data_IF_492607091405
#
_entry.id   IF_492607091405
#
_cell.length_a   1.000
_cell.length_b   1.000
_cell.length_c   1.000
_cell.angle_alpha   90.00
_cell.angle_beta   90.00
_cell.angle_gamma   90.00
#
_symmetry.space_group_name_H-M   'P 1'
#
loop_
_entity.id
_entity.type
_entity.pdbx_description
1 polymer ?
#
# COMPACT_ATOMS: atom_id res chain seq x y z
N UNK A 1 34.35 12.41 20.38
CA UNK A 1 33.09 12.33 19.70
C UNK A 1 31.58 12.80 20.44
N UNK A 2 31.28 13.43 19.88
CA UNK A 2 29.82 13.63 19.90
C UNK A 2 28.98 12.46 20.00
N UNK A 3 28.30 11.88 21.09
CA UNK A 3 27.53 10.99 20.68
C UNK A 3 26.24 11.01 19.67
N UNK A 4 26.28 10.18 18.67
CA UNK A 4 25.02 9.80 17.39
C UNK A 4 23.97 9.81 18.08
N UNK A 5 22.65 10.34 17.67
CA UNK A 5 21.77 10.10 18.09
C UNK A 5 20.67 9.83 16.85
N UNK A 6 19.54 8.84 17.14
CA UNK A 6 18.72 8.43 16.42
C UNK A 6 17.03 8.86 17.14
N UNK A 7 16.53 9.78 16.24
CA UNK A 7 15.14 9.72 16.63
C UNK A 7 13.87 8.85 15.87
N UNK A 8 12.98 7.98 17.01
CA UNK A 8 12.24 7.35 16.12
C UNK A 8 10.88 6.96 17.16
N UNK A 9 9.91 6.60 16.12
CA UNK A 9 8.36 7.00 16.64
C UNK A 9 8.35 5.21 17.51
N UNK A 10 7.62 5.38 18.71
CA UNK A 10 6.88 4.24 19.33
C UNK A 10 5.52 4.27 19.59
N UNK A 11 5.31 3.18 19.83
CA UNK A 11 3.85 3.31 20.09
C UNK A 11 3.29 3.23 21.65
N UNK A 12 2.66 3.86 22.17
CA UNK A 12 2.62 3.95 23.66
C UNK A 12 1.74 2.79 23.90
N UNK A 13 0.62 2.73 23.67
CA UNK A 13 -0.53 1.82 23.65
C UNK A 13 -0.67 1.40 22.98
N UNK A 14 -1.70 0.18 22.53
CA UNK A 14 -2.26 -0.73 21.71
C UNK A 14 -3.52 -0.18 21.67
N UNK A 15 -3.47 0.82 20.60
CA UNK A 15 -5.71 1.29 20.17
C UNK A 15 -6.65 0.66 20.38
N UNK A 16 -7.54 0.31 20.55
CA UNK A 16 -8.78 -0.45 20.41
C UNK A 16 -9.67 -0.40 19.48
N UNK A 17 -9.19 0.90 19.06
CA UNK A 17 -10.11 1.15 17.70
C UNK A 17 -9.24 2.06 16.77
N UNK A 18 -9.77 3.48 16.25
CA UNK A 18 -8.76 4.04 15.16
C UNK A 18 -7.47 5.02 15.98
N UNK A 19 -6.55 4.56 16.08
CA UNK A 19 -5.69 5.53 16.46
C UNK A 19 -5.51 6.89 16.83
N UNK A 20 -4.65 7.01 17.62
CA UNK A 20 -4.94 8.73 17.95
C UNK A 20 -3.11 8.94 17.74
N UNK A 21 -3.33 10.71 18.10
CA UNK A 21 -1.71 10.91 17.87
C UNK A 21 -1.36 10.61 19.38
N UNK A 22 -1.74 10.13 20.32
CA UNK A 22 -1.62 10.07 22.27
C UNK A 22 -1.35 8.70 22.06
N UNK A 23 -1.43 7.55 20.96
CA UNK A 23 -0.84 6.70 21.09
C UNK A 23 0.91 6.19 20.49
N UNK A 24 1.09 7.38 19.95
CA UNK A 24 2.40 7.62 19.18
C UNK A 24 3.42 8.45 20.17
N UNK A 25 4.60 8.19 20.44
CA UNK A 25 5.85 8.73 20.67
C UNK A 25 7.04 8.99 20.03
N UNK A 26 7.48 10.22 19.88
CA UNK A 26 8.84 9.93 19.25
C UNK A 26 10.06 9.86 20.54
N UNK A 27 11.28 9.17 20.42
CA UNK A 27 12.43 9.24 21.67
C UNK A 27 13.68 9.65 20.88
N UNK A 28 14.57 9.95 21.32
CA UNK A 28 15.88 10.34 21.02
C UNK A 28 17.05 8.96 21.58
N UNK A 29 17.51 8.27 21.28
CA UNK A 29 18.27 7.18 21.33
C UNK A 29 19.90 7.30 21.03
N UNK A 30 20.39 6.70 21.86
CA UNK A 30 21.78 6.64 21.07
C UNK A 30 22.20 5.33 20.14
N UNK A 31 22.90 6.10 19.19
CA UNK A 31 23.39 5.27 17.94
C UNK A 31 24.36 4.28 18.68
N UNK A 32 24.60 2.91 18.70
CA UNK A 32 26.16 2.47 19.15
C UNK A 32 26.74 2.51 17.79
N UNK A 33 28.35 2.17 18.46
CA UNK A 33 29.44 2.39 17.10
C UNK A 33 29.25 0.89 16.46
N UNK A 34 29.52 0.86 15.13
CA UNK A 34 28.97 0.16 13.99
C UNK A 34 30.08 -1.26 14.82
N UNK A 35 29.57 -2.05 14.83
CA UNK A 35 30.14 -3.83 14.54
C UNK A 35 30.99 -4.28 13.27
N UNK A 36 31.83 -5.28 12.91
CA UNK A 36 32.19 -5.76 11.82
C UNK A 36 30.74 -6.05 11.10
N UNK A 37 30.79 -5.93 9.81
CA UNK A 37 29.47 -6.14 9.05
C UNK A 37 27.98 -5.51 9.20
N UNK A 38 28.64 -4.65 10.03
CA UNK A 38 27.30 -3.45 10.46
C UNK A 38 27.18 -2.01 9.27
N UNK A 39 26.56 -1.27 8.76
CA UNK A 39 25.76 -0.67 8.51
C UNK A 39 25.07 0.36 9.21
N UNK A 40 25.30 1.73 8.86
CA UNK A 40 24.66 2.61 9.65
C UNK A 40 23.98 3.41 8.15
N UNK A 41 22.20 3.46 8.58
CA UNK A 41 21.73 4.17 7.28
C UNK A 41 20.86 5.50 7.99
N UNK A 42 20.91 6.85 7.01
CA UNK A 42 19.99 7.92 6.82
C UNK A 42 18.61 7.61 6.09
N UNK A 43 17.45 7.54 6.80
CA UNK A 43 16.35 7.49 6.32
C UNK A 43 15.51 8.53 5.67
N UNK A 44 15.28 8.67 4.16
CA UNK A 44 15.48 9.76 3.81
C UNK A 44 13.93 9.38 2.91
N UNK A 45 12.95 8.24 2.94
CA UNK A 45 11.48 8.27 3.05
C UNK A 45 11.12 6.99 3.53
N UNK A 46 10.25 7.48 4.16
CA UNK A 46 9.56 6.48 4.85
C UNK A 46 7.64 6.04 4.31
N UNK A 47 7.74 4.76 4.38
CA UNK A 47 5.99 4.64 4.34
C UNK A 47 5.42 4.20 5.35
N UNK A 48 3.96 4.77 4.96
CA UNK A 48 2.91 4.72 5.99
C UNK A 48 2.24 3.73 5.43
N UNK A 49 1.46 2.57 5.98
CA UNK A 49 0.55 1.84 5.24
C UNK A 49 -0.62 1.20 5.85
N UNK A 50 -1.72 0.76 5.41
CA UNK A 50 -2.57 0.37 6.32
C UNK A 50 -2.23 -0.98 7.18
N UNK A 51 -1.72 -1.79 6.47
CA UNK A 51 -1.40 -2.79 7.31
C UNK A 51 -0.74 -3.47 8.76
N UNK A 52 -0.06 -1.82 8.81
CA UNK A 52 0.69 -1.49 9.75
C UNK A 52 -0.35 -1.19 11.22
N UNK A 53 -1.49 -1.03 10.84
CA UNK A 53 -2.73 -1.10 11.92
C UNK A 53 -3.24 -2.55 12.40
N UNK A 54 -2.99 -3.87 11.57
CA UNK A 54 -3.08 -5.08 12.30
C UNK A 54 -2.05 -5.33 12.71
N UNK A 55 -1.35 -4.82 13.11
CA UNK A 55 0.44 -4.79 13.55
C UNK A 55 0.20 -4.41 15.28
N UNK A 56 -0.69 -3.19 15.24
CA UNK A 56 -1.35 -2.70 16.44
C UNK A 56 -2.65 -3.46 17.21
N UNK A 57 -2.62 -4.82 17.38
CA UNK A 57 -3.47 -5.85 17.34
C UNK A 57 -2.89 -6.90 17.90
N UNK A 58 -2.20 -6.89 19.19
CA UNK A 58 -1.13 -7.81 19.54
C UNK A 58 -2.47 -9.14 20.05
N UNK A 59 -3.35 -8.95 20.01
CA UNK A 59 -4.32 -9.94 20.82
C UNK A 59 -5.61 -11.02 19.57
N UNK A 60 -5.11 -10.26 18.11
CA UNK A 60 -5.30 -10.73 16.77
C UNK A 60 -3.83 -11.35 15.97
N UNK A 61 -4.44 -12.80 15.43
CA UNK A 61 -3.77 -13.74 14.60
C UNK A 61 -3.67 -12.94 13.40
N UNK A 62 -2.46 -12.58 13.19
CA UNK A 62 -1.64 -11.88 11.65
C UNK A 62 -0.61 -12.57 11.06
N UNK A 63 -0.80 -12.23 10.22
CA UNK A 63 0.63 -12.99 8.96
C UNK A 63 1.88 -12.03 8.86
N UNK A 64 2.03 -11.13 9.81
CA UNK A 64 2.97 -10.21 10.51
C UNK A 64 2.99 -10.15 12.27
N UNK A 65 4.05 -10.35 12.48
CA UNK A 65 4.28 -9.86 14.09
C UNK A 65 3.39 -8.72 14.36
N UNK A 66 3.25 -8.49 15.57
CA UNK A 66 2.37 -7.52 16.49
C UNK A 66 3.87 -6.05 16.55
N UNK A 67 3.64 -5.11 16.71
CA UNK A 67 4.52 -3.73 16.84
C UNK A 67 4.59 -4.16 18.64
N UNK A 68 6.09 -4.45 19.10
CA UNK A 68 6.36 -3.84 20.89
C UNK A 68 6.36 -2.07 20.93
N UNK A 69 5.73 -2.29 22.28
CA UNK A 69 5.87 -1.51 23.07
C UNK A 69 7.19 -0.92 23.35
N UNK A 70 8.06 -1.34 23.35
CA UNK A 70 9.25 -1.36 24.22
C UNK A 70 10.34 -1.24 22.58
N UNK A 71 9.82 -1.14 21.43
CA UNK A 71 10.94 -1.42 20.21
C UNK A 71 10.33 0.11 19.61
N UNK A 72 11.11 1.08 18.88
CA UNK A 72 11.04 1.59 17.85
C UNK A 72 9.77 0.77 16.80
N UNK A 73 8.85 1.57 16.12
CA UNK A 73 8.12 0.84 15.14
C UNK A 73 8.97 0.84 13.80
N UNK A 74 8.71 -0.27 13.20
CA UNK A 74 9.39 -0.37 11.76
C UNK A 74 8.23 -0.49 10.32
N UNK A 75 8.63 -0.46 9.06
CA UNK A 75 7.97 -0.01 7.87
C UNK A 75 9.18 0.16 6.91
N UNK A 76 8.68 0.11 5.69
CA UNK A 76 9.26 0.45 4.38
C UNK A 76 9.79 1.59 4.50
N UNK A 77 11.45 1.77 4.03
CA UNK A 77 11.99 3.29 3.78
C UNK A 77 12.78 2.67 3.03
N UNK A 78 13.25 4.14 2.21
CA UNK A 78 14.54 4.12 1.71
C UNK A 78 15.41 4.98 2.24
N UNK A 79 16.63 4.54 2.11
CA UNK A 79 17.92 5.34 3.03
C UNK A 79 19.16 5.28 2.50
N UNK A 80 19.68 6.29 2.72
CA UNK A 80 21.12 6.28 2.40
C UNK A 80 22.04 5.70 3.55
N UNK A 81 23.06 4.82 2.83
CA UNK A 81 24.37 3.96 3.48
C UNK A 81 25.11 5.55 3.55
N UNK A 82 25.15 6.08 5.49
CA UNK A 82 26.53 6.58 5.55
C UNK A 82 27.27 6.16 5.79
N UNK A 83 27.48 5.18 6.78
CA UNK A 83 28.88 4.47 7.02
C UNK A 83 28.73 2.99 7.42
N UNK A 84 29.84 2.40 6.49
CA UNK A 84 29.86 0.85 6.38
C UNK A 84 30.89 0.24 6.48
N UNK A 85 30.49 -0.51 7.50
CA UNK A 85 31.56 -2.18 7.59
C UNK A 85 31.26 -3.04 7.38
N UNK A 86 30.40 -3.44 6.07
CA UNK A 86 29.60 -4.41 5.02
C UNK A 86 30.40 -4.15 3.82
N UNK A 87 30.65 -5.37 2.99
CA UNK A 87 31.43 -5.63 2.15
C UNK A 87 30.38 -5.16 0.79
N UNK A 88 29.47 -4.82 1.27
CA UNK A 88 28.44 -5.44 0.03
C UNK A 88 27.68 -3.79 0.04
N UNK A 89 27.76 -3.18 0.74
CA UNK A 89 27.56 -1.61 0.78
C UNK A 89 28.61 -0.46 1.08
N UNK A 90 28.27 0.49 0.70
CA UNK A 90 29.30 1.67 0.94
C UNK A 90 29.12 3.04 0.80
N UNK A 91 29.07 3.83 1.80
CA UNK A 91 28.65 5.44 1.99
C UNK A 91 28.11 6.26 0.60
N UNK A 92 26.64 6.66 0.25
CA UNK A 92 26.06 6.66 -0.90
C UNK A 92 25.49 5.85 -1.68
N UNK A 93 25.61 5.03 -1.09
CA UNK A 93 24.31 3.59 -1.55
C UNK A 93 22.88 3.84 -1.16
N UNK A 94 21.97 3.92 -2.00
CA UNK A 94 20.74 3.89 -1.57
C UNK A 94 20.27 2.53 -1.44
N UNK A 95 19.37 2.26 -0.12
CA UNK A 95 18.71 0.96 -0.62
C UNK A 95 17.20 1.28 0.04
N UNK A 96 16.27 0.34 -0.27
CA UNK A 96 15.05 0.15 0.16
C UNK A 96 14.87 -1.30 1.28
N UNK A 97 14.20 -1.03 2.05
CA UNK A 97 14.10 -2.11 3.34
C UNK A 97 13.00 -1.83 3.99
N UNK A 98 12.19 -2.90 4.57
CA UNK A 98 11.28 -3.23 5.46
C UNK A 98 11.30 -2.49 6.60
N UNK A 99 12.78 -2.67 7.01
CA UNK A 99 12.87 -1.96 8.91
C UNK A 99 13.26 -0.94 8.74
N UNK A 100 13.25 0.02 7.80
CA UNK A 100 14.11 1.03 8.10
C UNK A 100 13.30 2.36 8.08
N UNK A 101 11.68 2.05 8.28
CA UNK A 101 10.85 3.61 8.69
C UNK A 101 10.71 3.76 10.30
N UNK A 102 9.64 4.39 10.37
CA UNK A 102 9.58 5.23 11.91
C UNK A 102 11.01 5.95 12.71
N UNK A 103 12.14 5.75 11.76
CA UNK A 103 12.84 6.27 12.94
C UNK A 103 13.89 7.12 11.92
N UNK A 104 14.87 7.67 11.61
CA UNK A 104 15.66 8.99 11.21
C UNK A 104 16.96 8.39 10.56
N UNK A 105 17.74 7.43 11.63
CA UNK A 105 19.25 6.67 11.72
C UNK A 105 18.34 5.25 12.27
N UNK A 106 18.85 4.27 11.29
CA UNK A 106 19.12 3.16 11.87
C UNK A 106 20.20 2.24 11.37
N UNK A 107 20.92 0.81 12.12
CA UNK A 107 21.89 0.12 11.84
C UNK A 107 20.88 -1.31 11.37
N UNK A 108 22.09 -1.90 10.43
CA UNK A 108 21.47 -3.27 9.88
C UNK A 108 22.83 -3.94 9.37
N UNK A 109 22.88 -5.42 9.28
CA UNK A 109 24.09 -6.07 8.89
C UNK A 109 23.87 -6.49 7.34
N UNK A 110 23.23 -5.39 6.94
CA UNK A 110 23.05 -5.60 5.31
C UNK A 110 21.56 -6.98 4.63
N UNK A 111 21.32 -7.63 5.62
CA UNK A 111 20.13 -8.55 5.29
C UNK A 111 18.64 -8.00 5.21
N UNK A 112 18.57 -8.27 3.76
CA UNK A 112 17.01 -7.79 3.52
C UNK A 112 16.37 -6.58 3.45
N UNK A 113 18.09 -5.71 2.68
CA UNK A 113 18.51 -4.58 1.89
C UNK A 113 18.37 -4.65 0.47
N UNK A 114 17.66 -4.04 -0.37
CA UNK A 114 17.82 -3.86 -1.95
C UNK A 114 18.27 -2.78 -2.48
N UNK A 115 19.52 -2.54 -3.08
CA UNK A 115 20.09 -1.17 -3.75
C UNK A 115 19.10 -1.26 -4.78
N UNK A 116 18.56 0.88 -4.79
CA UNK A 116 18.23 1.21 -5.66
C UNK A 116 18.68 1.86 -6.24
N UNK A 117 18.66 2.26 -7.15
CA UNK A 117 19.01 3.65 -8.50
C UNK A 117 17.88 4.22 -9.15
N UNK A 118 18.06 5.82 -8.19
CA UNK A 118 17.67 7.16 -8.24
C UNK A 118 17.77 7.64 -9.63
N UNK A 119 18.48 6.97 -10.96
CA UNK A 119 18.54 7.41 -12.40
C UNK A 119 17.68 6.69 -13.12
N UNK A 120 15.95 5.15 -12.34
CA UNK A 120 15.53 4.93 -12.81
C UNK A 120 14.49 5.62 -12.56
N UNK A 121 13.82 5.89 -10.92
CA UNK A 121 12.53 6.94 -10.69
C UNK A 121 12.96 7.58 -9.27
N UNK A 122 12.53 8.49 -9.28
CA UNK A 122 12.36 9.51 -7.28
C UNK A 122 12.39 8.62 -6.86
N UNK A 123 13.10 8.33 -5.76
CA UNK A 123 13.57 7.16 -4.54
C UNK A 123 12.08 7.11 -3.69
N UNK A 124 11.08 7.99 -3.50
CA UNK A 124 10.16 7.40 -2.82
C UNK A 124 9.00 6.82 -3.68
N UNK A 125 9.44 6.81 -5.19
CA UNK A 125 8.82 5.37 -5.99
C UNK A 125 9.06 4.67 -4.94
N UNK A 126 10.25 3.92 -4.78
CA UNK A 126 10.42 2.40 -4.37
C UNK A 126 9.64 1.74 -3.04
N UNK A 127 8.55 2.99 -2.51
CA UNK A 127 8.05 2.54 -1.36
C UNK A 127 6.50 2.69 -2.25
N UNK A 128 6.29 2.72 -3.49
CA UNK A 128 4.70 3.24 -4.12
C UNK A 128 4.60 2.19 -5.54
N UNK A 129 5.02 2.89 -6.31
CA UNK A 129 4.86 2.15 -7.70
C UNK A 129 5.51 1.55 -8.42
N UNK A 130 7.04 1.32 -7.52
CA UNK A 130 8.40 0.22 -8.06
C UNK A 130 8.46 -0.45 -6.48
N UNK A 131 8.13 -0.66 -5.59
CA UNK A 131 7.89 -0.45 -4.05
C UNK A 131 6.70 -2.13 -3.95
N UNK A 132 6.71 -2.39 -2.65
CA UNK A 132 5.80 -3.46 -2.17
C UNK A 132 4.45 -2.91 -2.54
N UNK A 133 3.78 -1.87 -2.60
CA UNK A 133 2.54 -1.69 -3.37
C UNK A 133 2.13 -1.75 -4.43
N UNK A 134 3.19 -1.76 -5.28
CA UNK A 134 3.30 -1.98 -6.63
C UNK A 134 3.56 -3.03 -7.08
N UNK A 135 4.21 -4.04 -6.59
CA UNK A 135 4.18 -5.72 -6.27
C UNK A 135 2.86 -6.09 -6.07
N UNK A 136 2.30 -6.00 -4.94
CA UNK A 136 0.90 -6.28 -4.62
C UNK A 136 -0.45 -5.91 -5.76
N UNK A 137 0.17 -5.19 -6.29
CA UNK A 137 -1.33 -4.39 -7.42
C UNK A 137 -0.30 -5.55 -8.84
N UNK A 138 0.38 -5.45 -8.89
CA UNK A 138 1.25 -6.20 -9.92
C UNK A 138 0.64 -7.79 -9.71
N UNK A 139 0.95 -8.43 -8.73
CA UNK A 139 0.90 -10.03 -8.57
C UNK A 139 -0.93 -10.26 -8.41
N UNK A 140 -1.60 -9.19 -7.54
CA UNK A 140 -3.30 -9.32 -7.11
C UNK A 140 -3.87 -9.18 -8.74
N UNK A 141 -3.30 -8.66 -9.62
CA UNK A 141 -3.94 -8.70 -11.46
C UNK A 141 -3.27 -9.89 -11.63
N UNK A 142 -2.16 -10.07 -12.08
CA UNK A 142 -1.51 -10.85 -13.06
C UNK A 142 -1.36 -12.91 -12.32
N UNK A 143 -1.78 -12.61 -10.89
CA UNK A 143 -1.60 -14.20 -10.63
C UNK A 143 -2.77 -14.35 -10.18
N UNK A 144 -3.92 -13.76 -9.86
CA UNK A 144 -5.02 -14.11 -9.19
C UNK A 144 -6.32 -13.83 -10.13
N UNK A 145 -6.91 -12.74 -10.36
CA UNK A 145 -7.23 -11.65 -11.36
C UNK A 145 -7.15 -12.48 -12.53
N UNK A 146 -6.13 -12.68 -13.76
CA UNK A 146 -5.29 -13.19 -14.68
C UNK A 146 -6.23 -12.42 -15.97
N UNK A 147 -6.68 -11.01 -16.24
CA UNK A 147 -8.19 -10.57 -16.52
C UNK A 147 -7.43 -10.68 -18.05
N UNK A 148 -8.46 -10.70 -19.29
CA UNK A 148 -8.58 -10.75 -20.57
C UNK A 148 -8.93 -9.46 -21.07
N UNK A 149 -8.50 -9.13 -22.18
CA UNK A 149 -8.76 -8.29 -23.06
C UNK A 149 -10.26 -8.41 -23.11
N UNK A 150 -11.13 -6.83 -23.02
CA UNK A 150 -12.32 -6.82 -22.93
C UNK A 150 -13.07 -7.15 -21.86
N UNK A 151 -12.50 -7.67 -20.83
CA UNK A 151 -13.19 -8.32 -19.11
C UNK A 151 -13.31 -6.61 -18.37
N UNK A 152 -14.24 -6.57 -17.98
CA UNK A 152 -14.49 -5.46 -16.52
C UNK A 152 -14.12 -5.84 -15.62
N UNK A 153 -12.83 -5.40 -15.46
CA UNK A 153 -12.49 -5.01 -13.96
C UNK A 153 -12.87 -3.99 -12.65
N UNK A 154 -13.27 -4.46 -11.76
CA UNK A 154 -13.83 -3.28 -10.65
C UNK A 154 -12.64 -3.33 -9.65
N UNK A 155 -12.33 -1.87 -9.41
CA UNK A 155 -10.88 -2.05 -8.47
C UNK A 155 -11.63 -0.49 -7.57
N UNK A 156 -11.84 -1.28 -5.83
CA UNK A 156 -12.00 -0.98 -4.59
C UNK A 156 -10.76 0.42 -4.30
N UNK A 157 -10.97 1.85 -3.61
CA UNK A 157 -9.57 2.38 -3.49
C UNK A 157 -8.99 2.42 -4.34
N UNK A 158 -9.46 2.80 -5.18
CA UNK A 158 -8.66 2.90 -6.79
C UNK A 158 -7.87 4.63 -6.85
N UNK A 159 -7.95 5.00 -6.21
CA UNK A 159 -6.89 6.37 -5.87
C UNK A 159 -5.71 6.17 -5.01
N UNK A 160 -5.34 5.29 -4.59
CA UNK A 160 -4.60 4.66 -3.80
C UNK A 160 -3.32 3.91 -3.96
N UNK A 161 -2.46 3.44 -3.12
CA UNK A 161 -0.71 3.37 -4.05
C UNK A 161 -1.39 2.05 -4.63
N UNK A 162 -1.98 1.64 -4.27
CA UNK A 162 -2.21 -0.15 -5.13
C UNK A 162 -3.48 0.16 -6.20
N UNK A 163 -4.43 0.53 -5.93
CA UNK A 163 -5.39 0.44 -6.31
C UNK A 163 -5.04 1.32 -8.10
N UNK A 164 -4.40 2.58 -8.07
CA UNK A 164 -4.04 3.42 -8.91
C UNK A 164 -2.99 2.51 -10.12
N UNK A 165 -2.41 1.66 -9.80
CA UNK A 165 -1.92 0.79 -10.78
C UNK A 165 -2.52 -0.37 -11.00
N UNK A 166 -3.06 -0.80 -10.04
CA UNK A 166 -3.94 -1.99 -10.89
C UNK A 166 -4.93 -1.49 -11.99
N UNK A 167 -5.81 -0.41 -11.60
CA UNK A 167 -6.39 0.15 -13.25
C UNK A 167 -5.70 0.56 -14.00
N UNK A 168 -4.73 0.98 -13.91
CA UNK A 168 -4.07 1.24 -15.36
C UNK A 168 -3.33 -0.01 -15.64
N UNK A 169 -2.45 -0.98 -15.02
CA UNK A 169 -2.26 -2.37 -15.50
C UNK A 169 -3.38 -2.85 -16.31
N UNK A 170 -4.71 -3.09 -15.67
CA UNK A 170 -5.78 -3.80 -16.36
C UNK A 170 -5.76 -2.78 -17.92
N UNK A 171 -6.26 -1.77 -18.02
CA UNK A 171 -6.25 -0.75 -18.50
C UNK A 171 -5.27 -1.15 -19.79
N UNK A 172 -3.77 -1.45 -19.60
CA UNK A 172 -2.71 -1.94 -20.51
C UNK A 172 -2.96 -3.03 -21.20
N UNK A 173 -3.61 -3.93 -20.21
CA UNK A 173 -4.31 -5.34 -20.68
C UNK A 173 -5.70 -5.28 -21.65
N UNK A 174 -5.85 -4.07 -21.68
CA UNK A 174 -6.82 -3.77 -22.80
C UNK A 174 -8.67 -4.35 -21.98
N UNK A 175 -8.66 -3.79 -20.82
CA UNK A 175 -10.07 -4.01 -20.08
C UNK A 175 -10.47 -2.84 -19.89
N UNK A 176 -12.03 -3.04 -19.82
CA UNK A 176 -13.03 -2.31 -19.42
C UNK A 176 -12.60 -1.96 -17.70
N UNK A 177 -12.28 -1.05 -17.18
CA UNK A 177 -11.90 -0.69 -15.61
C UNK A 177 -12.87 0.28 -15.63
N UNK A 178 -13.48 -0.32 -14.44
CA UNK A 178 -14.52 0.64 -13.50
C UNK A 178 -13.64 0.80 -11.65
N UNK A 179 -13.40 2.33 -11.44
CA UNK A 179 -13.22 2.36 -10.09
C UNK A 179 -13.39 3.16 -8.96
N UNK A 180 -13.66 2.99 -8.06
CA UNK A 180 -14.28 3.82 -7.07
C UNK A 180 -12.77 4.21 -5.85
N UNK A 181 -13.18 5.83 -5.39
CA UNK A 181 -12.87 7.01 -4.92
C UNK A 181 -13.24 7.46 -3.78
N UNK A 182 -12.93 8.18 -2.93
CA UNK A 182 -13.47 8.90 -1.69
C UNK A 182 -13.83 10.48 -2.13
N UNK A 183 -13.73 10.89 -3.90
CA UNK A 183 -13.77 12.06 -3.72
C UNK A 183 -13.77 12.46 -5.63
N UNK A 184 -14.03 13.30 -5.32
CA UNK A 184 -14.57 13.84 -7.27
C UNK A 184 -13.26 14.20 -8.03
N UNK A 185 -12.42 15.02 -7.17
CA UNK A 185 -10.96 14.93 -7.40
C UNK A 185 -10.11 13.65 -7.80
N UNK A 186 -10.30 12.61 -6.79
CA UNK A 186 -9.63 11.67 -6.87
C UNK A 186 -10.63 10.83 -8.66
N UNK A 187 -11.39 10.93 -8.29
CA UNK A 187 -12.45 10.43 -9.71
C UNK A 187 -11.36 10.87 -10.80
N UNK A 188 -11.92 12.40 -10.95
CA UNK A 188 -11.38 13.17 -12.56
C UNK A 188 -9.67 12.45 -12.70
N UNK A 189 -9.26 12.52 -11.48
CA UNK A 189 -7.59 12.14 -11.78
C UNK A 189 -7.14 10.79 -12.58
N UNK A 190 -8.47 9.40 -11.89
CA UNK A 190 -8.60 8.38 -12.32
C UNK A 190 -8.82 8.07 -13.73
N UNK A 191 -10.36 9.30 -14.11
CA UNK A 191 -10.55 8.56 -15.69
C UNK A 191 -9.45 9.99 -16.38
N UNK A 192 -9.05 10.61 -16.31
CA UNK A 192 -8.76 11.66 -17.04
C UNK A 192 -6.69 11.54 -17.27
N UNK A 193 -6.05 11.04 -15.79
CA UNK A 193 -5.10 10.98 -15.78
C UNK A 193 -4.29 9.29 -15.81
N UNK A 194 -5.13 8.20 -15.15
CA UNK A 194 -5.07 6.91 -15.43
C UNK A 194 -5.66 6.01 -16.32
N UNK A 195 -6.76 6.58 -17.16
CA UNK A 195 -7.79 6.23 -18.10
C UNK A 195 -8.47 5.37 -17.80
N UNK A 196 -8.99 5.64 -16.77
CA UNK A 196 -10.13 4.33 -16.24
C UNK A 196 -11.38 5.28 -16.90
N UNK A 197 -12.58 3.97 -17.13
CA UNK A 197 -13.42 4.22 -18.18
C UNK A 197 -14.79 5.09 -17.16
N UNK A 198 -14.77 4.48 -15.97
CA UNK A 198 -15.67 5.11 -15.42
C UNK A 198 -15.42 5.12 -13.68
N UNK A 199 -15.29 6.45 -12.86
CA UNK A 199 -14.88 6.43 -11.62
C UNK A 199 -16.27 7.30 -10.81
N UNK A 200 -16.35 6.04 -9.87
CA UNK A 200 -17.49 5.97 -8.88
C UNK A 200 -17.38 6.69 -7.87
N UNK A 201 -17.68 7.77 -7.55
CA UNK A 201 -17.27 8.61 -6.26
C UNK A 201 -18.32 8.02 -4.96
N UNK A 202 -17.64 7.19 -4.30
CA UNK A 202 -18.15 5.69 -3.10
C UNK A 202 -19.43 7.09 -2.38
N UNK A 203 -18.68 7.92 -2.06
CA UNK A 203 -19.71 8.93 -0.94
C UNK A 203 -21.42 9.27 -1.50
N UNK A 204 -21.28 9.49 -2.77
CA UNK A 204 -22.57 9.51 -3.52
C UNK A 204 -23.39 8.63 -3.08
N UNK A 205 -22.90 7.36 -2.70
CA UNK A 205 -23.69 5.97 -2.50
C UNK A 205 -23.76 5.76 -0.86
N UNK A 206 -25.05 5.99 -0.11
CA UNK A 206 -25.59 6.00 1.31
C UNK A 206 -25.46 4.22 1.57
N UNK A 207 -25.30 3.41 1.07
CA UNK A 207 -25.08 1.83 1.21
C UNK A 207 -25.14 1.15 -0.16
N UNK A 208 -25.22 0.12 0.44
CA UNK A 208 -24.17 -1.02 -0.70
C UNK A 208 -25.39 -1.30 -1.79
N UNK A 209 -26.86 -1.26 -1.55
CA UNK A 209 -27.91 -1.14 -2.62
C UNK A 209 -27.23 -0.05 -3.54
N UNK A 210 -27.32 1.21 -3.48
CA UNK A 210 -26.96 2.18 -4.28
C UNK A 210 -26.08 2.07 -5.22
N UNK A 211 -24.57 1.75 -4.52
CA UNK A 211 -23.31 1.22 -5.05
C UNK A 211 -23.43 0.14 -6.06
N UNK A 212 -24.31 -0.94 -6.07
CA UNK A 212 -24.61 -2.09 -6.56
C UNK A 212 -25.34 -1.31 -7.53
N UNK A 213 -25.92 -0.39 -7.64
CA UNK A 213 -26.53 0.63 -8.79
C UNK A 213 -25.74 1.07 -9.83
N UNK A 214 -25.15 1.81 -8.78
CA UNK A 214 -24.54 2.42 -9.83
C UNK A 214 -22.89 1.46 -10.40
N UNK A 215 -22.59 0.18 -9.84
CA UNK A 215 -21.89 -0.80 -10.60
C UNK A 215 -22.60 -1.16 -11.75
N UNK A 216 -24.22 -1.39 -11.74
CA UNK A 216 -25.10 -2.23 -12.38
C UNK A 216 -24.83 -1.52 -13.85
N UNK A 217 -24.95 0.16 -13.57
CA UNK A 217 -24.52 1.23 -14.83
C UNK A 217 -23.25 1.36 -15.33
N UNK A 218 -22.50 0.74 -14.93
CA UNK A 218 -21.36 0.95 -15.33
C UNK A 218 -20.83 -0.26 -16.30
N UNK A 219 -21.57 -1.66 -15.27
CA UNK A 219 -20.93 -2.86 -15.65
C UNK A 219 -22.13 -3.26 -15.93
N UNK A 220 -22.90 -3.46 -16.93
CA UNK A 220 -24.30 -3.51 -17.56
C UNK A 220 -24.27 -5.40 -17.67
N UNK A 221 -23.27 -5.73 -18.29
CA UNK A 221 -22.48 -7.05 -18.57
C UNK A 221 -22.10 -8.14 -17.16
N UNK A 222 -22.30 -7.41 -16.17
CA UNK A 222 -21.28 -7.88 -14.90
C UNK A 222 -19.91 -7.38 -14.70
N UNK A 223 -19.31 -7.43 -13.66
CA UNK A 223 -18.28 -7.77 -13.18
C UNK A 223 -16.91 -9.09 -13.18
N UNK A 224 -16.13 -9.00 -14.29
CA UNK A 224 -15.53 -10.59 -14.39
C UNK A 224 -14.38 -10.20 -13.15
N UNK A 225 -13.30 -9.09 -12.81
CA UNK A 225 -12.55 -9.25 -11.84
C UNK A 225 -12.71 -8.01 -11.20
N UNK A 226 -13.08 -8.28 -9.73
CA UNK A 226 -12.72 -7.53 -8.85
C UNK A 226 -11.47 -7.56 -7.64
N UNK A 227 -10.83 -6.11 -7.77
CA UNK A 227 -9.34 -6.00 -6.96
C UNK A 227 -10.19 -5.10 -5.85
N UNK A 228 -9.86 -5.91 -4.25
CA UNK A 228 -11.00 -5.57 -3.34
C UNK A 228 -9.68 -4.84 -2.42
N UNK A 229 -9.41 -3.44 -2.09
CA UNK A 229 -9.01 -3.15 -1.03
C UNK A 229 -9.95 -2.68 0.06
N UNK A 230 -10.67 -2.43 -0.21
CA UNK A 230 -11.75 -1.53 0.96
C UNK A 230 -12.72 -2.30 1.97
N UNK A 231 -13.14 -3.34 1.42
CA UNK A 231 -14.55 -4.53 2.27
C UNK A 231 -15.67 -3.73 2.75
N UNK A 232 -16.52 -3.84 3.01
CA UNK A 232 -17.84 -3.40 3.37
C UNK A 232 -18.91 -3.36 2.68
N UNK A 233 -19.11 -2.46 2.53
CA UNK A 233 -20.37 -2.13 1.37
C UNK A 233 -19.77 -2.57 0.07
N UNK A 234 -18.55 -1.99 0.00
CA UNK A 234 -18.04 -2.35 -1.23
C UNK A 234 -17.88 -3.93 -2.20
N UNK A 235 -17.52 -4.60 -1.62
CA UNK A 235 -17.38 -6.08 -1.32
C UNK A 235 -18.89 -6.48 -1.62
N UNK A 236 -20.36 -6.04 -0.96
CA UNK A 236 -21.84 -6.31 -0.79
C UNK A 236 -21.29 -5.83 -2.37
N UNK A 237 -21.37 -4.69 -2.68
CA UNK A 237 -22.16 -4.31 -3.68
C UNK A 237 -21.32 -5.35 -5.08
N UNK A 238 -19.88 -5.14 -5.06
CA UNK A 238 -19.30 -5.88 -6.24
C UNK A 238 -19.84 -7.53 -5.84
N UNK A 239 -20.00 -8.01 -5.29
CA UNK A 239 -20.78 -9.53 -5.16
C UNK A 239 -21.89 -9.37 -5.89
N UNK A 240 -23.27 -8.77 -5.73
CA UNK A 240 -23.86 -8.30 -6.48
C UNK A 240 -24.14 -7.97 -8.06
N UNK A 241 -23.24 -7.84 -8.53
CA UNK A 241 -22.60 -7.15 -9.76
C UNK A 241 -21.52 -8.06 -10.46
N UNK A 242 -21.07 -9.16 -10.13
CA UNK A 242 -20.27 -10.30 -10.84
C UNK A 242 -21.00 -10.81 -11.66
N UNK A 243 -19.82 -10.75 -12.84
CA UNK A 243 -20.68 -11.98 -13.84
C UNK A 243 -20.22 -13.20 -13.40
N UNK A 244 -20.43 -13.99 -14.46
CA UNK A 244 -20.47 -15.64 -14.14
C UNK A 244 -19.47 -15.73 -14.68
N UNK A 245 -18.38 -17.10 -13.43
CA UNK A 245 -17.41 -17.15 -13.51
C UNK A 245 -16.12 -15.74 -12.96
N UNK A 246 -16.36 -14.80 -12.21
CA UNK A 246 -15.98 -13.73 -11.70
C UNK A 246 -14.39 -14.31 -10.77
N UNK A 247 -13.48 -13.37 -10.85
CA UNK A 247 -12.27 -14.04 -9.68
C UNK A 247 -12.00 -12.39 -8.92
N UNK A 248 -12.27 -12.15 -7.74
CA UNK A 248 -11.97 -11.63 -6.43
C UNK A 248 -10.45 -11.40 -5.99
N UNK A 249 -9.81 -10.83 -5.87
CA UNK A 249 -8.86 -10.92 -5.16
C UNK A 249 -8.83 -9.65 -4.44
N UNK A 250 -9.12 -10.35 -2.85
CA UNK A 250 -9.08 -9.69 -1.62
C UNK A 250 -7.51 -9.13 -1.18
N UNK A 251 -7.10 -8.15 -1.35
CA UNK A 251 -6.08 -7.52 -1.05
C UNK A 251 -5.80 -6.64 0.18
N UNK A 252 -6.67 -5.97 0.79
CA UNK A 252 -7.34 -5.47 1.78
C UNK A 252 -9.05 -4.97 1.92
N UNK A 253 -8.97 -4.74 3.65
CA UNK A 253 -10.21 -4.31 3.63
C UNK A 253 -10.54 -3.64 4.89
N UNK A 254 -9.52 -2.60 4.83
CA UNK A 254 -9.68 -1.19 5.21
C UNK A 254 -10.69 -0.43 5.81
N UNK A 255 -11.72 -0.75 5.50
CA UNK A 255 -12.65 0.02 5.96
C UNK A 255 -13.36 -0.81 7.57
N UNK A 256 -12.76 -2.53 7.93
CA UNK A 256 -12.93 -2.89 8.94
C UNK A 256 -11.91 -3.02 9.65
N UNK A 257 -10.46 -2.19 9.57
CA UNK A 257 -9.39 -2.48 10.37
C UNK A 257 -9.60 -1.88 11.25
N UNK A 258 -10.46 -1.29 11.79
CA UNK A 258 -10.38 0.11 13.11
C UNK A 258 -11.61 -0.64 13.82
N UNK A 259 -12.43 -1.92 13.62
CA UNK A 259 -13.72 -2.36 13.99
C UNK A 259 -13.04 -2.49 15.72
N UNK A 260 -13.89 -2.62 16.68
CA UNK A 260 -13.85 -2.91 17.73
C UNK A 260 -14.05 -4.23 18.28
N UNK A 261 -14.83 -4.74 17.17
CA UNK A 261 -15.48 -6.36 17.33
C UNK A 261 -15.55 -6.67 16.11
N UNK A 262 -15.54 -7.96 15.59
CA UNK A 262 -15.25 -8.52 14.39
C UNK A 262 -16.53 -8.38 13.84
N UNK A 263 -15.94 -7.54 12.54
CA UNK A 263 -16.91 -7.07 11.49
C UNK A 263 -18.04 -8.22 10.40
N UNK A 264 -19.59 -7.97 10.48
CA UNK A 264 -20.10 -9.14 10.27
C UNK A 264 -19.55 -9.66 8.70
N UNK A 265 -19.22 -10.57 7.88
CA UNK A 265 -19.21 -10.78 6.68
C UNK A 265 -20.25 -10.00 5.89
N UNK A 266 -20.07 -10.05 4.45
CA UNK A 266 -21.47 -9.78 3.52
C UNK A 266 -22.39 -10.71 3.51
N UNK A 267 -23.10 -10.22 3.58
CA UNK A 267 -24.51 -10.86 3.54
C UNK A 267 -24.88 -12.05 2.13
N UNK A 268 -24.12 -11.77 0.98
CA UNK A 268 -24.44 -12.41 -0.34
C UNK A 268 -23.42 -12.83 -0.62
N UNK A 269 -22.82 -13.64 0.29
CA UNK A 269 -21.36 -14.56 -0.07
C UNK A 269 -22.19 -15.83 -1.32
N UNK A 270 -23.30 -16.26 -1.14
CA UNK A 270 -23.93 -17.10 -1.81
C UNK A 270 -23.95 -16.69 -3.60
N UNK A 271 -23.97 -15.32 -4.05
CA UNK A 271 -23.76 -15.24 -5.37
C UNK A 271 -22.06 -15.76 -5.64
N UNK A 272 -20.87 -16.37 -4.97
CA UNK A 272 -20.09 -16.69 -5.54
C UNK A 272 -20.36 -18.12 -5.55
N UNK A 273 -21.38 -18.96 -5.14
CA UNK A 273 -22.12 -20.57 -5.98
C UNK A 273 -22.69 -19.53 -7.49
N UNK A 274 -23.71 -18.95 -7.04
CA UNK A 274 -24.94 -18.75 -8.35
C UNK A 274 -23.80 -18.34 -9.59
N UNK A 275 -23.13 -17.60 -9.41
CA UNK A 275 -21.80 -17.16 -10.24
C UNK A 275 -20.73 -18.08 -10.82
N UNK A 276 -20.49 -19.02 -10.21
CA UNK A 276 -19.11 -19.90 -10.07
C UNK A 276 -17.76 -19.39 -9.59
N UNK A 277 -17.93 -18.27 -9.12
CA UNK A 277 -16.87 -17.13 -9.23
C UNK A 277 -15.56 -18.17 -7.90
N UNK A 278 -15.10 -16.86 -8.14
CA UNK A 278 -13.68 -17.60 -7.35
C UNK A 278 -13.51 -16.37 -6.45
N UNK A 279 -13.13 -15.96 -5.10
CA UNK A 279 -12.39 -15.08 -4.36
C UNK A 279 -11.31 -15.53 -3.69
N UNK A 280 -10.20 -15.01 -3.78
CA UNK A 280 -9.20 -15.55 -2.77
C UNK A 280 -8.23 -14.25 -2.41
N UNK A 281 -8.14 -14.51 -1.28
CA UNK A 281 -7.14 -13.65 -0.22
C UNK A 281 -5.50 -13.91 -0.49
N UNK A 282 -4.65 -12.58 -0.35
CA UNK A 282 -3.02 -12.68 -0.85
C UNK A 282 -2.35 -12.48 0.10
N UNK A 283 -1.66 -12.02 0.39
CA UNK A 283 0.13 -11.44 0.78
C UNK A 283 1.00 -11.38 -0.40
N UNK A 284 1.07 -10.07 -0.38
CA UNK A 284 2.11 -9.61 -1.22
C UNK A 284 4.12 -11.23 -1.10
N UNK A 285 3.72 -11.05 0.12
CA UNK A 285 5.03 -11.56 0.66
C UNK A 285 5.23 -13.41 -0.14
N UNK A 286 4.07 -13.92 -0.40
CA UNK A 286 3.86 -15.11 -1.02
C UNK A 286 4.73 -14.80 -2.91
N UNK A 287 4.76 -13.34 -3.25
CA UNK A 287 5.00 -13.33 -5.03
C UNK A 287 6.48 -12.56 -4.30
N UNK A 288 7.28 -12.64 -3.30
CA UNK A 288 8.62 -11.69 -3.36
C UNK A 288 9.43 -12.15 -4.61
N UNK A 289 9.01 -13.62 -4.80
CA UNK A 289 9.92 -14.32 -5.93
C UNK A 289 9.85 -13.86 -7.23
N UNK A 290 9.05 -12.95 -7.31
CA UNK A 290 8.51 -12.59 -8.84
C UNK A 290 9.07 -10.94 -8.65
N UNK A 291 9.50 -10.46 -7.54
CA UNK A 291 10.21 -8.87 -7.71
C UNK A 291 11.10 -8.48 -8.91
N UNK A 292 11.22 -9.17 -9.51
CA UNK A 292 12.60 -9.10 -10.44
C UNK A 292 11.16 -9.16 -12.00
N UNK A 293 10.51 -9.87 -11.76
CA UNK A 293 9.62 -9.92 -13.34
C UNK A 293 8.91 -8.61 -13.26
N UNK A 294 8.41 -8.29 -11.84
CA UNK A 294 7.53 -7.11 -11.78
C UNK A 294 8.40 -5.65 -12.41
N UNK A 295 9.59 -5.83 -11.82
CA UNK A 295 10.05 -4.64 -11.85
C UNK A 295 10.38 -4.13 -13.29
N UNK A 296 10.59 -5.67 -14.19
CA UNK A 296 10.97 -5.20 -15.64
C UNK A 296 9.60 -5.43 -16.68
N UNK A 297 8.87 -5.77 -15.92
CA UNK A 297 7.39 -4.99 -16.72
C UNK A 297 7.69 -3.41 -16.35
N UNK A 298 6.89 -2.98 -15.17
CA UNK A 298 6.17 -1.97 -14.70
C UNK A 298 7.27 -0.68 -14.58
N UNK A 299 9.05 -0.97 -14.32
CA UNK A 299 9.74 0.08 -14.43
C UNK A 299 9.83 0.72 -15.98
N UNK A 300 9.49 -0.09 -17.16
CA UNK A 300 9.76 0.44 -18.21
C UNK A 300 8.57 1.65 -18.76
N UNK A 301 7.10 1.36 -18.42
CA UNK A 301 6.30 1.82 -18.52
C UNK A 301 5.99 3.06 -17.56
N UNK A 302 6.54 2.58 -16.30
CA UNK A 302 6.79 4.33 -15.90
C UNK A 302 7.22 5.43 -16.19
N UNK A 303 8.65 4.57 -16.70
CA UNK A 303 10.05 5.62 -17.52
C UNK A 303 9.34 6.13 -19.17
N UNK A 304 8.40 5.18 -19.61
CA UNK A 304 7.89 6.12 -21.13
C UNK A 304 5.99 6.82 -20.73
N UNK A 305 6.42 6.86 -19.46
CA UNK A 305 4.92 8.26 -18.75
C UNK A 305 3.71 7.49 -18.76
N UNK A 306 3.64 6.01 -19.06
CA UNK A 306 2.49 4.60 -19.52
C UNK A 306 1.98 4.75 -17.74
N UNK A 307 2.58 4.72 -16.76
CA UNK A 307 1.76 5.14 -15.76
C UNK A 307 2.43 5.88 -14.63
N UNK A 308 1.21 6.49 -14.45
CA UNK A 308 1.25 7.63 -13.76
C UNK A 308 1.16 7.59 -11.91
N UNK A 309 1.48 8.19 -10.94
CA UNK A 309 1.23 7.96 -9.90
C UNK A 309 1.43 9.49 -8.76
N UNK A 310 0.62 9.24 -7.73
CA UNK A 310 0.89 10.03 -6.63
C UNK A 310 1.15 10.52 -5.39
N UNK A 311 1.85 11.06 -5.12
CA UNK A 311 2.25 10.85 -3.75
C UNK A 311 1.32 11.96 -2.49
N UNK A 312 0.97 11.97 -1.87
CA UNK A 312 0.82 12.34 -0.12
C UNK A 312 1.85 12.51 0.71
N UNK A 313 2.94 13.64 0.43
CA UNK A 313 4.07 13.64 1.37
C UNK A 313 3.91 14.76 2.21
N UNK A 314 4.46 13.91 3.31
CA UNK A 314 4.57 15.08 4.92
C UNK A 314 5.97 15.24 5.37
N UNK A 315 6.24 15.94 5.95
CA UNK A 315 7.29 16.27 5.96
C UNK A 315 8.13 16.15 7.53
N UNK A 316 9.16 15.29 7.85
CA UNK A 316 9.80 15.17 9.01
C UNK A 316 8.75 13.74 10.09
N UNK A 317 9.82 13.40 10.66
CA UNK A 317 9.15 11.99 11.29
C UNK A 317 7.94 12.21 12.34
N UNK A 318 8.05 13.45 12.54
CA UNK A 318 6.48 13.70 13.62
C UNK A 318 5.58 13.48 12.82
N UNK A 319 5.35 13.84 11.69
CA UNK A 319 4.17 14.13 11.33
C UNK A 319 3.31 12.59 10.71
N UNK A 320 4.32 11.74 10.71
CA UNK A 320 4.35 9.82 10.65
C UNK A 320 2.89 9.55 10.94
N UNK A 321 2.54 9.62 12.78
CA UNK A 321 1.49 9.24 13.45
C UNK A 321 0.12 9.96 12.38
N UNK A 322 0.06 11.23 11.99
CA UNK A 322 -1.05 11.79 11.49
C UNK A 322 -1.08 11.41 10.37
N UNK A 323 -0.43 11.21 8.91
CA UNK A 323 -0.19 10.57 8.05
C UNK A 323 -0.74 8.81 7.88
N UNK A 324 -0.13 8.44 8.90
CA UNK A 324 -0.81 6.70 9.09
C UNK A 324 -2.29 7.03 9.45
N UNK A 325 -2.72 8.05 10.86
CA UNK A 325 -4.37 8.36 10.62
C UNK A 325 -5.20 8.54 9.68
N UNK A 326 -4.45 9.43 8.53
CA UNK A 326 -5.39 10.24 7.99
C UNK A 326 -5.54 9.38 6.43
N UNK A 327 -4.75 7.74 6.56
CA UNK A 327 -4.86 6.56 5.72
C UNK A 327 -6.68 6.44 5.48
N UNK A 328 -7.10 6.04 6.92
CA UNK A 328 -8.37 5.62 7.82
C UNK A 328 -9.27 6.89 7.26
N UNK A 329 -9.18 7.66 6.98
CA UNK A 329 -10.01 8.78 6.67
C UNK A 329 -9.97 9.13 5.27
N UNK A 330 -8.96 8.05 4.25
CA UNK A 330 -9.23 8.91 3.09
C UNK A 330 -8.32 10.23 2.60
N UNK A 331 -7.77 10.58 3.43
CA UNK A 331 -6.73 12.05 3.23
C UNK A 331 -5.70 11.96 2.44
N UNK A 332 -5.35 10.64 2.20
CA UNK A 332 -3.97 10.40 1.00
C UNK A 332 -4.34 10.52 -0.24
N UNK A 333 -3.71 11.07 -1.45
CA UNK A 333 -4.23 10.88 -2.48
C UNK A 333 -2.84 9.90 -3.16
N UNK A 334 -3.04 8.75 -3.35
CA UNK A 334 -1.77 7.37 -4.18
C UNK A 334 -1.25 7.39 -2.91
N UNK A 335 0.12 7.49 -2.70
CA UNK A 335 0.89 6.66 -1.95
C UNK A 335 1.26 7.70 -0.69
N UNK A 336 1.02 7.55 0.29
CA UNK A 336 1.43 8.19 1.20
C UNK A 336 2.91 7.82 2.16
N UNK A 337 3.84 8.90 1.98
CA UNK A 337 5.22 9.13 2.29
C UNK A 337 5.35 9.75 3.25
N UNK A 338 6.53 9.96 4.18
CA UNK A 338 6.97 10.85 4.87
C UNK A 338 8.53 11.06 4.46
N UNK A 339 8.59 12.14 4.61
CA UNK A 339 10.13 12.77 3.67
C UNK A 339 11.08 12.98 5.55
N UNK A 340 11.59 12.27 5.96
CA UNK A 340 12.24 12.46 7.19
C UNK A 340 13.86 12.59 7.10
N UNK A 341 14.54 12.63 5.75
CA UNK A 341 15.67 13.01 5.71
C UNK A 341 15.65 13.93 4.16
N UNK A 342 16.94 14.46 3.96
CA UNK A 342 16.91 15.76 2.96
C UNK A 342 17.36 14.73 1.59
N UNK A 343 16.20 14.81 1.08
CA UNK A 343 16.39 14.22 -0.75
C UNK A 343 17.50 15.16 -1.47
N UNK A 344 18.67 14.52 -1.44
CA UNK A 344 19.68 15.24 -2.25
C UNK A 344 19.51 14.92 -4.14
N UNK A 345 18.68 14.52 -4.75
CA UNK A 345 18.22 14.00 -5.82
C UNK A 345 17.19 15.18 -7.11
#
# INVERSE_FOLDING_TARGET
>A
MSARSQNAVYLTSYPAGLPSAGDFEVRTNDIPDLKSGEILMRTIWMSVDPYMRGRMRPDVKSYIPPFSLDAPLDGGAVSEVVESKNEGFKPGDYVVAFQGGWKDYWISNGDGLTKVDAGIAPLSAYLGVLGMPGLTAWAGLTQILEPKPGETVFVSGAAGAVGSLVCQLAKIKGCKVIASAGSTEKCDWLENECGVDVALNYHDCKNAGELTAALGKAAPDGINCYFENVGGMHLEAALNSIAFGARIALCGMISVYNAKEPAAGPPNLAFLIARSAKMQGFIVSIYLHLAQQFAMEVAPLLAQGKIRFRESVYDGLDEAPKAFIGLFHGENFGKAVIRVGPDRL
#
